data_IF_107067965896
#
_entry.id   IF_107067965896
#
_cell.length_a   1.000
_cell.length_b   1.000
_cell.length_c   1.000
_cell.angle_alpha   90.00
_cell.angle_beta   90.00
_cell.angle_gamma   90.00
#
_symmetry.space_group_name_H-M   'P 1'
#
loop_
_entity.id
_entity.type
_entity.pdbx_description
1 polymer ?
#
# COMPACT_ATOMS: atom_id res chain seq x y z
N UNK A 1 16.12 -18.44 -8.06
CA UNK A 1 16.43 -17.50 -6.59
C UNK A 1 15.25 -16.67 -6.48
N UNK A 2 14.68 -17.25 -5.14
CA UNK A 2 13.13 -17.15 -5.20
C UNK A 2 13.09 -15.50 -4.80
N UNK A 3 12.87 -14.26 -5.13
CA UNK A 3 12.37 -13.12 -4.98
C UNK A 3 11.67 -12.52 -4.49
N UNK A 4 11.18 -12.82 -2.79
CA UNK A 4 10.24 -12.49 -1.95
C UNK A 4 10.03 -11.02 -1.95
N UNK A 5 8.66 -11.09 -1.51
CA UNK A 5 8.00 -9.23 -1.67
C UNK A 5 8.83 -8.22 -1.08
N UNK A 6 9.86 -8.61 -0.25
CA UNK A 6 11.18 -8.23 0.38
C UNK A 6 11.95 -8.52 -0.35
N UNK A 7 13.19 -7.77 -1.06
CA UNK A 7 14.39 -7.80 -1.66
C UNK A 7 14.89 -7.02 0.15
N UNK A 8 15.95 -7.63 0.60
CA UNK A 8 16.67 -7.57 2.02
C UNK A 8 16.93 -6.28 2.37
N UNK A 9 16.76 -5.05 1.59
CA UNK A 9 17.25 -4.04 2.18
C UNK A 9 16.51 -2.85 3.03
N UNK A 10 15.54 -3.13 3.41
CA UNK A 10 14.73 -2.38 4.48
C UNK A 10 14.87 -3.19 5.87
N UNK A 11 16.41 -3.66 6.28
CA UNK A 11 16.48 -4.64 7.33
C UNK A 11 17.91 -4.28 7.70
N UNK A 12 18.34 -2.60 8.02
CA UNK A 12 19.55 -2.71 8.07
C UNK A 12 19.61 -1.22 8.87
N UNK A 13 19.88 -1.14 10.53
CA UNK A 13 20.67 0.10 10.88
C UNK A 13 20.34 1.68 10.65
N UNK A 14 19.54 2.38 11.24
CA UNK A 14 20.34 3.95 11.15
C UNK A 14 21.46 3.58 12.48
N UNK A 15 23.19 3.72 11.49
CA UNK A 15 24.14 4.03 12.73
C UNK A 15 24.46 5.23 12.27
N UNK A 16 24.68 6.24 12.45
CA UNK A 16 24.79 7.21 12.63
C UNK A 16 26.78 7.10 12.10
N UNK A 17 26.79 7.74 11.27
CA UNK A 17 28.92 8.04 10.87
C UNK A 17 28.59 9.07 10.09
N UNK A 18 29.16 10.12 10.55
CA UNK A 18 29.46 11.19 10.37
C UNK A 18 31.08 12.01 9.89
N UNK A 19 30.35 11.09 8.00
CA UNK A 19 32.11 11.86 7.57
C UNK A 19 32.02 12.92 6.77
N UNK A 20 32.75 14.00 7.80
CA UNK A 20 32.91 15.59 6.38
C UNK A 20 33.33 15.12 5.46
N UNK A 21 32.75 15.32 4.21
CA UNK A 21 33.84 16.05 2.96
C UNK A 21 33.29 17.52 2.13
N UNK A 22 34.40 17.69 2.32
CA UNK A 22 34.27 18.77 1.75
C UNK A 22 34.34 19.15 0.38
N UNK A 23 33.36 20.17 -0.41
CA UNK A 23 33.04 20.11 -1.37
C UNK A 23 34.66 21.10 -2.57
N UNK A 24 34.82 19.89 -3.19
CA UNK A 24 35.52 20.37 -4.74
C UNK A 24 34.85 20.87 -5.74
N UNK A 25 35.35 21.96 -7.31
CA UNK A 25 34.10 22.34 -7.79
C UNK A 25 34.54 21.72 -8.93
N UNK A 26 33.84 20.69 -9.61
CA UNK A 26 33.84 19.97 -11.26
C UNK A 26 32.78 20.73 -12.30
N UNK A 27 33.58 21.79 -13.15
CA UNK A 27 32.84 21.84 -14.56
C UNK A 27 31.75 21.38 -14.98
N UNK A 28 30.37 22.45 -15.46
CA UNK A 28 29.84 22.33 -15.98
C UNK A 28 29.93 21.54 -17.45
N UNK A 29 29.28 20.64 -18.39
CA UNK A 29 28.97 19.86 -18.60
C UNK A 29 27.44 19.69 -19.77
N UNK A 30 27.51 20.15 -20.23
CA UNK A 30 26.07 21.14 -20.61
C UNK A 30 25.50 19.56 -21.94
N UNK A 31 24.78 18.82 -20.76
CA UNK A 31 23.91 17.69 -21.55
C UNK A 31 22.54 18.25 -20.54
N UNK A 32 21.29 18.32 -21.66
CA UNK A 32 20.40 18.96 -21.34
C UNK A 32 19.53 17.54 -20.46
N UNK A 33 19.07 17.80 -19.16
CA UNK A 33 18.37 16.66 -18.40
C UNK A 33 17.08 17.51 -19.20
N UNK A 34 16.12 16.53 -19.78
CA UNK A 34 14.63 16.51 -19.57
C UNK A 34 13.90 16.09 -18.64
N UNK A 35 13.94 16.82 -17.62
CA UNK A 35 13.02 16.45 -16.11
C UNK A 35 11.27 16.58 -16.93
N UNK A 36 10.85 15.60 -16.89
CA UNK A 36 9.57 15.30 -17.72
C UNK A 36 8.55 15.59 -16.50
N UNK A 37 8.36 17.31 -16.23
CA UNK A 37 7.12 17.19 -15.23
C UNK A 37 6.08 17.57 -15.68
N UNK A 38 5.25 15.88 -16.06
CA UNK A 38 3.37 15.91 -16.82
C UNK A 38 3.33 14.63 -17.28
N UNK A 39 2.70 13.66 -16.54
CA UNK A 39 1.91 12.38 -17.28
C UNK A 39 1.00 13.31 -17.98
N UNK A 40 1.07 13.51 -19.17
CA UNK A 40 -0.01 14.15 -19.95
C UNK A 40 -0.42 12.72 -20.32
N UNK A 41 -1.65 12.52 -19.77
CA UNK A 41 -2.70 11.39 -19.92
C UNK A 41 -3.10 12.51 -20.92
N UNK A 42 -3.53 11.93 -22.52
CA UNK A 42 -4.56 12.76 -23.26
C UNK A 42 -5.70 12.96 -22.44
N UNK A 43 -6.31 13.62 -23.41
CA UNK A 43 -7.61 14.10 -22.46
C UNK A 43 -8.74 12.82 -22.91
N UNK A 44 -8.46 11.64 -24.10
CA UNK A 44 -8.98 10.49 -24.61
C UNK A 44 -8.54 9.80 -23.15
N UNK A 45 -7.41 9.37 -22.96
CA UNK A 45 -7.12 8.15 -22.04
C UNK A 45 -8.02 8.89 -20.48
N UNK A 46 -7.92 9.89 -19.96
CA UNK A 46 -9.35 10.34 -19.07
C UNK A 46 -10.41 9.96 -19.21
N UNK A 47 -10.96 10.34 -20.29
CA UNK A 47 -12.29 10.10 -20.43
C UNK A 47 -12.74 8.58 -20.45
N UNK A 48 -11.55 7.63 -20.86
CA UNK A 48 -11.67 6.53 -20.95
C UNK A 48 -11.81 5.62 -19.40
N UNK A 49 -10.77 5.88 -18.84
CA UNK A 49 -11.01 5.37 -17.42
C UNK A 49 -12.16 6.25 -16.57
N UNK A 50 -12.56 6.93 -16.93
CA UNK A 50 -13.79 7.18 -16.02
C UNK A 50 -15.46 6.31 -16.57
N UNK A 51 -14.98 6.06 -18.09
CA UNK A 51 -16.30 4.48 -18.17
C UNK A 51 -16.44 3.99 -17.35
N UNK A 52 -15.35 3.30 -16.48
CA UNK A 52 -15.18 2.03 -15.79
C UNK A 52 -15.51 2.57 -14.65
N UNK A 53 -15.57 3.47 -13.84
CA UNK A 53 -16.33 3.95 -12.88
C UNK A 53 -18.06 3.72 -12.33
N UNK A 54 -18.16 3.08 -11.73
CA UNK A 54 -19.83 2.27 -11.45
C UNK A 54 -20.87 3.49 -11.33
N UNK A 55 -21.74 3.52 -11.26
CA UNK A 55 -23.36 4.37 -11.21
C UNK A 55 -22.94 4.82 -9.27
N UNK A 56 -23.11 5.22 -8.61
CA UNK A 56 -23.07 5.98 -7.42
C UNK A 56 -21.16 5.84 -6.94
N UNK A 57 -20.38 6.01 -7.83
CA UNK A 57 -19.03 6.09 -7.13
C UNK A 57 -18.35 7.55 -8.01
N UNK A 58 -17.75 7.78 -7.60
CA UNK A 58 -16.75 8.87 -7.50
C UNK A 58 -14.84 8.08 -7.89
N UNK A 59 -14.37 9.01 -8.94
CA UNK A 59 -12.78 8.57 -8.38
C UNK A 59 -12.23 9.46 -7.46
N UNK A 60 -11.41 9.01 -6.62
CA UNK A 60 -10.81 8.86 -5.51
C UNK A 60 -9.53 9.45 -5.66
N UNK A 61 -8.66 8.18 -5.95
CA UNK A 61 -7.38 8.63 -6.59
C UNK A 61 -7.15 7.63 -7.84
N UNK A 62 -5.71 7.88 -8.59
CA UNK A 62 -5.14 6.52 -9.54
C UNK A 62 -3.95 6.91 -9.59
N UNK A 63 -3.26 5.43 -9.70
CA UNK A 63 -2.02 5.09 -9.72
C UNK A 63 -1.92 4.50 -11.06
N UNK A 64 -0.38 4.95 -11.68
CA UNK A 64 -0.05 4.10 -12.87
C UNK A 64 1.03 3.23 -12.80
N UNK A 65 0.91 1.98 -13.29
CA UNK A 65 2.74 1.18 -13.39
C UNK A 65 2.14 -0.45 -14.04
N UNK A 66 3.05 -0.72 -14.43
CA UNK A 66 3.14 -2.37 -15.40
C UNK A 66 2.99 -3.17 -14.44
N UNK A 67 1.71 -4.05 -14.11
CA UNK A 67 1.20 -4.98 -13.22
C UNK A 67 0.79 -6.50 -13.89
N UNK A 68 1.11 -6.66 -14.86
CA UNK A 68 0.88 -7.79 -15.48
C UNK A 68 2.54 -7.96 -16.15
N UNK A 69 3.60 -7.30 -16.46
CA UNK A 69 4.92 -7.40 -16.99
C UNK A 69 4.93 -7.49 -18.24
N UNK A 70 3.83 -7.04 -19.07
CA UNK A 70 3.97 -6.45 -20.41
C UNK A 70 4.94 -5.30 -21.00
N UNK A 71 5.02 -4.13 -20.28
CA UNK A 71 6.07 -3.55 -20.72
C UNK A 71 4.85 -2.00 -20.89
N UNK A 72 3.30 -1.92 -21.15
CA UNK A 72 2.27 -0.98 -20.83
C UNK A 72 2.36 -0.63 -19.75
N UNK A 73 1.92 0.83 -19.16
CA UNK A 73 1.70 1.22 -18.39
C UNK A 73 0.06 0.89 -17.73
N UNK A 74 0.02 0.15 -16.84
CA UNK A 74 -1.70 0.09 -16.38
C UNK A 74 -2.23 1.11 -15.54
N UNK A 75 -3.30 1.01 -15.63
CA UNK A 75 -4.47 1.99 -14.60
C UNK A 75 -4.99 1.30 -12.93
N UNK A 76 -4.50 1.87 -12.01
CA UNK A 76 -5.80 1.36 -10.74
C UNK A 76 -5.97 2.61 -10.46
N UNK A 77 -7.71 2.66 -10.74
CA UNK A 77 -8.76 3.72 -9.50
C UNK A 77 -9.02 3.14 -8.28
N UNK A 78 -8.90 4.18 -7.40
CA UNK A 78 -9.34 4.30 -6.24
C UNK A 78 -10.34 4.76 -5.99
N UNK A 79 -11.87 4.03 -5.84
CA UNK A 79 -13.44 4.64 -6.08
C UNK A 79 -13.73 4.59 -4.61
N UNK A 80 -15.01 5.92 -4.02
CA UNK A 80 -15.41 6.08 -3.32
C UNK A 80 -16.96 6.32 -3.66
N UNK A 81 -17.34 5.58 -3.03
CA UNK A 81 -19.18 5.37 -2.74
C UNK A 81 -19.97 6.86 -2.36
N UNK A 82 -21.04 7.14 -3.35
CA UNK A 82 -21.41 8.96 -3.61
C UNK A 82 -23.12 8.22 -1.93
N UNK A 83 -22.94 7.42 -1.52
CA UNK A 83 -24.50 7.39 -0.81
C UNK A 83 -24.77 8.36 0.18
N UNK A 84 -26.09 9.01 -0.10
CA UNK A 84 -25.97 9.89 0.67
C UNK A 84 -26.47 9.22 2.56
N UNK A 85 -26.93 8.36 2.78
CA UNK A 85 -27.31 7.79 3.86
C UNK A 85 -25.73 7.41 4.54
N UNK A 86 -24.59 7.47 4.06
CA UNK A 86 -23.09 7.53 4.69
C UNK A 86 -22.61 8.53 5.11
N UNK A 87 -23.34 9.55 5.04
CA UNK A 87 -23.26 11.14 5.69
C UNK A 87 -23.36 10.97 7.23
N UNK A 88 -22.41 10.96 8.39
CA UNK A 88 -22.57 10.71 9.57
C UNK A 88 -21.75 11.70 10.50
N UNK A 89 -22.63 12.50 11.48
CA UNK A 89 -22.07 13.21 12.83
C UNK A 89 -20.77 12.53 12.97
N UNK A 90 -19.14 13.24 13.40
CA UNK A 90 -18.30 12.58 13.93
C UNK A 90 -18.38 12.88 15.48
N UNK A 91 -17.58 12.52 16.48
CA UNK A 91 -17.13 12.81 17.69
C UNK A 91 -17.82 13.95 18.13
N UNK A 92 -17.41 15.11 17.09
CA UNK A 92 -17.33 16.50 17.61
C UNK A 92 -18.26 16.73 16.74
N UNK A 93 -19.58 15.99 16.42
CA UNK A 93 -20.60 16.87 15.65
C UNK A 93 -20.80 17.32 13.94
N UNK A 94 -18.96 17.16 13.77
CA UNK A 94 -19.12 17.33 11.97
C UNK A 94 -19.75 16.12 11.12
N UNK A 95 -20.16 16.95 10.12
CA UNK A 95 -21.13 16.01 9.03
C UNK A 95 -19.60 14.97 8.32
N UNK A 96 -19.90 13.97 8.33
CA UNK A 96 -18.44 13.25 7.59
C UNK A 96 -18.78 12.29 6.56
N UNK A 97 -18.19 12.03 5.83
CA UNK A 97 -18.38 11.26 4.36
C UNK A 97 -18.03 9.95 4.95
N UNK A 98 -18.42 8.82 5.33
CA UNK A 98 -18.15 7.97 5.60
C UNK A 98 -18.44 6.60 4.44
N UNK A 99 -18.71 6.84 3.08
CA UNK A 99 -19.00 6.15 2.22
C UNK A 99 -17.59 5.00 1.93
N UNK A 100 -17.45 4.05 1.89
CA UNK A 100 -16.42 3.09 1.59
C UNK A 100 -15.81 3.24 0.41
N UNK A 101 -14.51 2.83 0.53
CA UNK A 101 -13.78 2.99 -0.91
C UNK A 101 -13.57 1.62 -1.76
N UNK A 102 -12.86 1.78 -3.01
CA UNK A 102 -12.81 0.55 -3.79
C UNK A 102 -11.60 0.50 -4.66
N UNK A 103 -11.67 -0.34 -5.34
CA UNK A 103 -10.45 -0.12 -6.52
C UNK A 103 -10.92 -1.39 -7.47
N UNK A 104 -10.57 -0.54 -8.86
CA UNK A 104 -10.51 -1.04 -9.93
C UNK A 104 -9.50 -0.91 -10.71
N UNK A 105 -8.43 -2.19 -11.02
CA UNK A 105 -7.32 -2.31 -12.11
C UNK A 105 -7.74 -2.52 -13.51
N UNK A 106 -7.31 -2.14 -14.36
CA UNK A 106 -7.34 -1.96 -15.98
C UNK A 106 -5.85 -1.85 -16.62
N UNK A 107 -5.93 -2.85 -17.47
CA UNK A 107 -4.68 -3.21 -18.30
C UNK A 107 -4.76 -2.35 -19.00
N UNK A 108 -3.47 -1.93 -19.84
CA UNK A 108 -3.73 -1.47 -21.13
C UNK A 108 -4.01 -2.36 -22.24
N UNK A 109 -4.91 -2.25 -22.55
CA UNK A 109 -4.56 -3.04 -24.38
C UNK A 109 -5.14 -2.39 -25.59
N UNK A 110 -4.26 -2.60 -26.39
CA UNK A 110 -4.29 -1.25 -27.85
C UNK A 110 -4.26 0.24 -27.20
N UNK A 111 -5.50 1.02 -27.96
CA UNK A 111 -5.87 2.13 -27.81
C UNK A 111 -6.56 2.86 -26.59
N UNK A 112 -6.26 1.82 -25.34
CA UNK A 112 -7.21 1.50 -23.99
C UNK A 112 -6.93 0.64 -23.20
N UNK A 113 -8.53 0.64 -22.73
CA UNK A 113 -8.27 0.32 -21.01
C UNK A 113 -8.65 -1.38 -21.46
N UNK A 114 -8.33 -2.30 -20.22
CA UNK A 114 -8.92 -3.86 -20.05
C UNK A 114 -9.85 -3.74 -18.68
N UNK A 115 -10.60 -4.40 -18.13
CA UNK A 115 -11.13 -4.19 -17.05
C UNK A 115 -10.23 -5.83 -16.28
N UNK A 116 -9.17 -5.38 -15.54
CA UNK A 116 -8.72 -6.74 -15.15
C UNK A 116 -9.41 -6.80 -13.62
N UNK A 117 -9.56 -6.10 -12.68
CA UNK A 117 -9.83 -6.52 -11.43
C UNK A 117 -11.12 -4.96 -11.04
N UNK A 118 -12.22 -5.58 -10.19
CA UNK A 118 -12.97 -4.65 -9.50
C UNK A 118 -13.48 -5.10 -8.00
N UNK A 119 -13.09 -3.97 -7.62
CA UNK A 119 -13.94 -4.74 -5.90
C UNK A 119 -14.28 -2.84 -5.50
N UNK A 120 -15.47 -3.02 -5.41
CA UNK A 120 -16.22 -1.40 -5.23
C UNK A 120 -15.84 -1.11 -3.91
N UNK A 121 -15.67 -1.79 -2.66
CA UNK A 121 -15.85 -1.49 -1.07
C UNK A 121 -14.95 -2.16 0.16
N UNK A 122 -13.55 -2.96 -0.75
CA UNK A 122 -12.88 -3.55 -0.26
C UNK A 122 -12.32 -2.44 1.49
N UNK A 123 -12.11 -1.25 1.14
CA UNK A 123 -11.40 -0.09 1.67
C UNK A 123 -12.37 0.57 2.52
N UNK A 124 -12.05 0.75 3.77
CA UNK A 124 -12.96 1.88 4.81
C UNK A 124 -12.98 3.42 4.33
N UNK A 125 -13.84 4.18 4.85
CA UNK A 125 -13.28 6.02 4.34
C UNK A 125 -12.28 5.99 5.17
N UNK A 126 -11.41 7.36 4.58
CA UNK A 126 -10.65 8.24 5.00
C UNK A 126 -10.81 9.40 5.72
N UNK A 127 -11.98 9.29 5.99
CA UNK A 127 -12.96 9.65 7.60
C UNK A 127 -13.27 8.63 8.36
N UNK A 128 -12.54 7.67 8.85
CA UNK A 128 -13.08 6.98 9.64
C UNK A 128 -12.64 7.06 11.20
N UNK A 129 -13.46 6.59 12.30
CA UNK A 129 -12.88 7.24 13.45
C UNK A 129 -11.66 6.41 14.29
N UNK A 130 -10.63 7.08 13.56
CA UNK A 130 -9.24 6.83 14.49
C UNK A 130 -9.07 6.40 16.12
N UNK A 131 -10.25 7.28 16.72
CA UNK A 131 -10.12 7.33 17.84
C UNK A 131 -9.29 8.14 18.90
N UNK A 132 -8.22 8.21 19.64
CA UNK A 132 -7.91 9.40 19.92
C UNK A 132 -6.72 9.83 19.18
N UNK A 133 -7.17 9.66 17.65
CA UNK A 133 -6.03 9.95 17.03
C UNK A 133 -6.40 9.78 15.07
N UNK A 134 -5.95 10.24 14.62
CA UNK A 134 -6.41 10.42 13.00
C UNK A 134 -6.58 8.62 12.59
N UNK A 135 -7.60 8.19 11.62
CA UNK A 135 -7.91 7.18 11.04
C UNK A 135 -6.58 7.05 10.26
N UNK A 136 -6.11 5.47 10.02
CA UNK A 136 -4.95 5.04 8.98
C UNK A 136 -5.23 5.57 7.84
N UNK A 137 -4.21 6.18 6.73
CA UNK A 137 -3.78 6.76 5.63
C UNK A 137 -3.65 5.44 4.53
N UNK A 138 -4.63 5.31 3.61
CA UNK A 138 -4.33 4.42 2.38
C UNK A 138 -3.14 4.91 1.50
N UNK A 139 -2.53 4.48 1.61
CA UNK A 139 -1.34 4.59 0.05
C UNK A 139 -1.36 3.56 -0.77
N UNK A 140 -1.19 3.78 -2.31
CA UNK A 140 -1.32 2.30 -2.93
C UNK A 140 -0.13 3.07 -4.03
N UNK A 141 0.35 2.00 -4.07
CA UNK A 141 1.75 2.27 -5.32
C UNK A 141 1.97 0.48 -5.79
N UNK A 142 2.04 0.83 -6.78
CA UNK A 142 3.43 -0.14 -8.01
C UNK A 142 4.30 -0.17 -8.10
N UNK A 143 5.62 -1.22 -7.39
CA UNK A 143 6.34 -1.40 -7.81
C UNK A 143 6.66 -2.77 -8.08
N UNK A 144 7.90 -3.20 -9.23
CA UNK A 144 7.74 -4.54 -9.76
C UNK A 144 7.01 -5.56 -9.60
N UNK A 145 5.71 -4.51 -10.99
CA UNK A 145 5.25 -5.55 -10.78
C UNK A 145 3.82 -6.32 -9.79
N UNK A 146 4.23 -5.43 -9.00
CA UNK A 146 3.27 -5.66 -8.03
C UNK A 146 2.83 -4.79 -7.39
N UNK A 147 1.03 -4.58 -6.67
CA UNK A 147 0.77 -3.53 -5.99
C UNK A 147 0.33 -3.74 -4.79
N UNK A 148 0.86 -2.86 -4.25
CA UNK A 148 1.10 -2.34 -2.77
C UNK A 148 -0.19 -1.73 -2.23
N UNK A 149 -0.85 -1.78 -0.76
CA UNK A 149 -1.87 -1.04 -0.17
C UNK A 149 -1.13 -1.12 0.99
N UNK A 150 -0.57 0.26 1.57
CA UNK A 150 0.11 0.37 2.61
C UNK A 150 -0.89 1.56 3.41
N UNK A 151 -0.98 0.67 4.76
CA UNK A 151 -1.86 1.63 5.80
C UNK A 151 -0.38 2.05 6.65
N UNK A 152 -0.95 3.10 7.08
CA UNK A 152 0.14 4.58 7.70
C UNK A 152 -0.90 4.88 8.70
N UNK A 153 -0.26 4.72 9.81
CA UNK A 153 -0.72 5.04 11.41
C UNK A 153 -0.15 5.77 11.74
N UNK A 154 0.87 6.75 11.53
CA UNK A 154 1.06 7.40 11.99
C UNK A 154 2.20 7.60 13.67
N UNK A 155 2.25 7.87 14.19
CA UNK A 155 3.02 7.44 15.20
C UNK A 155 2.72 5.87 15.72
N UNK A 156 1.51 5.43 15.68
CA UNK A 156 1.37 3.64 16.16
C UNK A 156 2.01 2.70 14.98
N UNK A 157 2.72 3.34 13.92
CA UNK A 157 3.60 2.31 12.66
C UNK A 157 2.54 2.37 11.38
N UNK A 158 2.15 1.21 10.81
CA UNK A 158 1.63 0.55 9.69
C UNK A 158 1.62 -0.74 9.49
N UNK A 159 0.78 -1.18 8.34
CA UNK A 159 0.69 -2.72 7.85
C UNK A 159 0.47 -2.00 6.51
N UNK A 160 1.03 -3.70 5.44
CA UNK A 160 1.29 -3.64 3.96
C UNK A 160 0.75 -4.74 3.53
N UNK A 161 -0.52 -4.37 2.72
CA UNK A 161 -0.78 -5.81 1.27
C UNK A 161 0.14 -5.90 0.31
N UNK A 162 1.45 -7.28 -0.29
CA UNK A 162 1.69 -7.16 -0.92
C UNK A 162 0.55 -7.86 -2.30
N UNK A 163 0.41 -7.54 -3.21
CA UNK A 163 -0.59 -8.20 -4.23
C UNK A 163 0.18 -8.43 -5.63
N UNK A 164 -0.29 -9.41 -6.51
CA UNK A 164 0.50 -9.58 -7.76
C UNK A 164 -0.92 -10.31 -8.20
N UNK A 165 -0.26 -9.97 -9.90
CA UNK A 165 -1.23 -10.61 -10.78
C UNK A 165 -1.08 -12.01 -11.33
N UNK A 166 -2.18 -12.93 -10.54
CA UNK A 166 -1.51 -14.08 -11.49
C UNK A 166 -3.18 -14.71 -11.30
N UNK A 167 -3.29 -16.20 -12.14
CA UNK A 167 -4.71 -16.49 -12.07
C UNK A 167 -5.80 -15.99 -12.32
N UNK A 168 -5.87 -15.04 -13.41
CA UNK A 168 -6.68 -13.79 -13.56
C UNK A 168 -7.45 -12.63 -12.15
N UNK A 169 -6.00 -12.92 -11.41
CA UNK A 169 -6.42 -12.15 -10.38
C UNK A 169 -5.25 -11.51 -9.44
N UNK A 170 -5.44 -10.29 -8.61
CA UNK A 170 -4.50 -10.43 -7.74
C UNK A 170 -4.16 -10.89 -6.44
N UNK A 171 -3.24 -11.93 -6.23
CA UNK A 171 -3.31 -12.82 -4.98
C UNK A 171 -2.05 -11.84 -4.15
N UNK A 172 -2.74 -12.08 -2.82
CA UNK A 172 -1.90 -11.58 -1.81
C UNK A 172 -0.75 -12.90 -1.63
N UNK A 173 0.44 -11.73 -1.76
CA UNK A 173 1.71 -13.04 -1.77
C UNK A 173 2.95 -12.15 -0.49
N UNK A 174 2.06 -11.49 0.20
CA UNK A 174 2.97 -10.94 1.34
C UNK A 174 2.18 -9.94 2.23
N UNK A 175 2.62 -9.55 3.53
CA UNK A 175 2.24 -9.03 4.68
C UNK A 175 3.01 -8.15 5.29
N UNK A 176 3.10 -6.80 5.84
CA UNK A 176 4.10 -6.52 6.54
C UNK A 176 2.97 -5.42 7.71
N UNK A 177 3.67 -5.44 8.76
CA UNK A 177 3.19 -4.58 10.01
C UNK A 177 4.13 -4.79 10.65
N UNK A 178 4.36 -3.19 11.38
CA UNK A 178 5.25 -2.50 12.39
C UNK A 178 4.51 -1.95 13.33
N UNK A 179 4.32 -2.17 14.58
CA UNK A 179 3.84 -1.71 15.79
C UNK A 179 4.51 -0.75 16.44
N UNK A 180 4.05 0.38 16.38
CA UNK A 180 5.40 1.54 17.19
C UNK A 180 4.43 2.50 17.89
N UNK A 181 5.22 3.28 18.77
CA UNK A 181 4.76 4.20 19.39
C UNK A 181 5.80 5.53 19.18
N UNK A 182 5.62 6.23 18.51
CA UNK A 182 6.80 7.45 17.96
C UNK A 182 7.90 6.71 16.95
N UNK A 183 8.91 7.02 17.36
CA UNK A 183 10.14 6.27 16.55
C UNK A 183 10.32 5.31 17.73
N UNK A 184 9.84 4.32 18.33
CA UNK A 184 9.83 3.27 19.10
C UNK A 184 9.00 2.18 18.33
N UNK A 185 9.85 0.79 18.26
CA UNK A 185 8.66 -0.19 17.76
C UNK A 185 9.20 -1.23 18.35
N UNK A 186 7.82 -1.58 18.50
CA UNK A 186 7.27 -2.78 19.84
C UNK A 186 7.28 -4.41 18.92
N UNK A 187 6.80 -4.28 17.51
CA UNK A 187 6.32 -5.30 17.35
C UNK A 187 6.48 -5.50 15.63
N UNK A 188 7.25 -6.13 14.99
CA UNK A 188 7.27 -6.03 13.07
C UNK A 188 6.94 -7.66 13.29
N UNK A 189 5.80 -7.44 12.49
CA UNK A 189 5.08 -8.90 11.46
C UNK A 189 5.68 -9.04 9.94
N UNK A 190 6.10 -9.77 9.38
CA UNK A 190 6.02 -9.78 7.72
C UNK A 190 6.29 -11.73 7.28
N UNK A 191 4.98 -11.41 6.89
CA UNK A 191 5.32 -12.56 5.98
C UNK A 191 5.20 -13.01 4.74
N UNK A 192 5.67 -14.40 4.10
CA UNK A 192 5.31 -14.45 2.59
C UNK A 192 5.06 -15.32 2.13
N UNK A 193 3.68 -15.35 1.90
CA UNK A 193 2.94 -16.28 1.45
C UNK A 193 3.13 -17.73 0.21
N UNK A 194 4.18 -17.05 0.01
CA UNK A 194 4.45 -17.89 -1.32
C UNK A 194 5.50 -18.89 -0.59
N UNK A 195 6.60 -18.50 0.10
CA UNK A 195 7.23 -19.64 0.60
C UNK A 195 6.46 -20.43 2.26
N UNK A 196 5.37 -19.28 2.98
CA UNK A 196 5.01 -19.77 3.85
C UNK A 196 6.09 -19.31 5.42
N UNK A 197 6.58 -18.30 4.79
CA UNK A 197 7.80 -17.88 6.12
C UNK A 197 6.74 -16.66 7.16
N UNK A 198 6.88 -16.69 7.88
CA UNK A 198 6.53 -15.80 9.07
C UNK A 198 7.99 -15.26 9.79
N UNK A 199 7.98 -14.23 9.92
CA UNK A 199 8.50 -12.93 10.95
C UNK A 199 8.46 -12.60 11.92
N UNK A 200 8.34 -12.84 13.21
CA UNK A 200 7.58 -12.21 14.65
C UNK A 200 9.48 -11.41 15.17
N UNK A 201 9.34 -10.20 15.29
CA UNK A 201 9.99 -9.56 16.14
C UNK A 201 9.04 -8.54 16.59
N UNK A 202 9.47 -9.29 17.96
CA UNK A 202 8.99 -8.57 19.25
C UNK A 202 10.22 -7.76 20.40
N UNK A 203 9.96 -6.34 20.88
CA UNK A 203 10.92 -5.86 21.58
C UNK A 203 10.77 -6.64 23.20
N UNK A 204 11.77 -7.14 23.38
CA UNK A 204 12.44 -7.72 24.44
C UNK A 204 12.15 -7.03 25.66
N UNK A 205 11.93 -5.96 25.99
CA UNK A 205 11.77 -4.83 26.82
C UNK A 205 9.66 -4.70 26.56
N UNK A 206 8.92 -5.50 26.13
CA UNK A 206 7.95 -4.94 25.99
C UNK A 206 7.08 -3.41 25.44
N UNK A 207 6.48 -3.19 26.14
CA UNK A 207 6.37 -1.66 25.59
C UNK A 207 6.87 -0.70 26.50
N UNK A 208 7.95 -1.12 27.02
CA UNK A 208 8.19 -0.32 27.60
C UNK A 208 8.95 0.97 26.82
N UNK A 209 7.96 2.13 26.97
CA UNK A 209 9.01 3.22 26.22
C UNK A 209 9.99 4.21 26.76
N UNK A 210 10.85 3.92 27.85
CA UNK A 210 11.73 4.56 28.84
C UNK A 210 13.12 3.82 27.92
N UNK A 211 12.80 2.38 27.36
CA UNK A 211 13.66 1.75 27.23
C UNK A 211 14.14 1.64 25.45
N UNK A 212 15.83 1.27 25.48
CA UNK A 212 15.60 1.10 24.19
C UNK A 212 15.54 0.14 23.39
N UNK A 213 15.12 0.19 22.14
CA UNK A 213 14.17 -0.38 21.34
C UNK A 213 15.15 -1.68 21.28
N UNK A 214 14.97 -3.62 21.60
CA UNK A 214 15.81 -4.51 21.84
C UNK A 214 15.15 -5.40 20.73
N UNK A 215 15.03 -5.90 19.49
CA UNK A 215 13.84 -6.81 19.08
C UNK A 215 14.72 -8.21 18.91
N UNK A 216 13.57 -9.32 19.38
CA UNK A 216 14.08 -10.51 19.18
C UNK A 216 13.50 -11.19 18.26
N UNK A 217 13.52 -11.88 17.42
CA UNK A 217 13.15 -12.87 16.33
C UNK A 217 12.44 -14.07 16.40
N UNK A 218 11.96 -14.54 15.86
CA UNK A 218 10.97 -15.51 16.18
C UNK A 218 10.48 -16.00 14.69
N UNK A 219 10.98 -17.25 13.78
CA UNK A 219 10.49 -17.42 12.81
C UNK A 219 9.71 -18.96 12.76
N UNK A 220 8.46 -18.39 11.86
CA UNK A 220 7.33 -19.37 11.70
C UNK A 220 7.38 -19.96 10.46
N UNK A 221 6.98 -21.50 10.21
CA UNK A 221 6.52 -21.92 8.74
C UNK A 221 5.05 -22.06 9.30
N UNK A 222 4.17 -21.36 7.78
CA UNK A 222 2.87 -21.28 7.94
C UNK A 222 2.20 -22.48 6.99
N UNK A 223 1.27 -23.32 7.76
CA UNK A 223 0.62 -24.34 6.43
C UNK A 223 0.45 -23.90 5.39
N UNK A 224 0.80 -24.35 4.18
CA UNK A 224 0.18 -24.40 3.05
C UNK A 224 -1.04 -24.13 2.95
N UNK A 225 -1.73 -22.67 2.24
CA UNK A 225 -3.31 -22.46 2.13
C UNK A 225 -3.03 -21.46 0.70
N UNK A 226 -4.36 -21.94 -0.26
CA UNK A 226 -4.39 -20.99 -1.33
C UNK A 226 -4.71 -19.43 -0.76
N UNK A 227 -3.59 -19.25 -1.39
CA UNK A 227 -3.56 -17.21 -1.63
C UNK A 227 -4.77 -16.70 -1.59
N UNK A 228 -5.63 -15.25 -0.60
CA UNK A 228 -6.56 -14.56 -1.21
C UNK A 228 -6.37 -13.70 -2.47
N UNK A 229 -7.57 -13.88 -2.68
CA UNK A 229 -7.88 -13.12 -4.28
C UNK A 229 -8.51 -11.45 -3.87
N UNK A 230 -7.64 -10.74 -4.09
CA UNK A 230 -8.05 -8.85 -3.86
C UNK A 230 -9.57 -8.79 -4.52
N UNK A 231 -10.34 -9.66 -5.38
CA UNK A 231 -11.58 -9.58 -5.99
C UNK A 231 -12.34 -10.38 -4.99
N UNK A 232 -12.26 -10.77 -3.68
CA UNK A 232 -12.92 -11.60 -3.09
C UNK A 232 -13.02 -11.07 -1.21
N UNK A 233 -11.76 -10.36 -1.11
CA UNK A 233 -12.11 -9.67 0.33
C UNK A 233 -12.96 -8.66 0.49
N UNK A 234 -13.64 -8.60 1.09
CA UNK A 234 -14.65 -8.06 1.72
C UNK A 234 -14.96 -6.29 2.08
N UNK A 235 -13.70 -7.16 3.27
CA UNK A 235 -13.50 -5.65 3.95
C UNK A 235 -11.67 -5.99 4.61
N UNK A 236 -10.82 -5.34 4.26
CA UNK A 236 -9.11 -5.62 4.03
C UNK A 236 -8.63 -5.52 5.38
N UNK A 237 -9.74 -4.23 6.28
CA UNK A 237 -9.28 -4.00 7.73
C UNK A 237 -9.60 -5.39 8.21
N UNK A 238 -10.51 -6.02 8.02
CA UNK A 238 -10.56 -7.55 8.80
C UNK A 238 -9.82 -8.49 8.46
N UNK A 239 -8.99 -8.39 7.47
CA UNK A 239 -7.53 -9.07 7.27
C UNK A 239 -6.48 -9.37 8.27
N UNK A 240 -6.78 -9.73 9.17
CA UNK A 240 -5.73 -9.83 9.97
C UNK A 240 -4.85 -11.12 10.17
N UNK A 241 -3.41 -11.44 10.41
CA UNK A 241 -2.53 -12.45 10.70
C UNK A 241 -2.16 -12.25 12.08
N UNK A 242 -2.12 -13.41 12.83
CA UNK A 242 -1.58 -13.00 14.70
C UNK A 242 -0.38 -12.95 14.55
N UNK A 243 -0.30 -12.29 15.70
CA UNK A 243 1.79 -11.79 15.65
C UNK A 243 2.06 -12.96 16.85
#
# INVERSE_FOLDING_TARGET
>A
MLVGCCDKTWCIGFAADFLVVTPQPMKKNSGSMIIDKGSHISVTGQQQIMGFIPKGYKLFDKVYGDLNKDGLMDCVLIIKATRKDSFVNDRDGHKVDRNRRGIIILFTHGNGYKLALKNESCFSSENEDGGCYDPPELNVSIKDSKLYLHYNYGRYGFWEYCFRYHSSDFMLIGYEKSRNYGAKVFARLSINFLTGIKFVDKNIHGDDYEKETELKRAIYKLPRKPLMRLSKIRDLDEVSFAE
#
